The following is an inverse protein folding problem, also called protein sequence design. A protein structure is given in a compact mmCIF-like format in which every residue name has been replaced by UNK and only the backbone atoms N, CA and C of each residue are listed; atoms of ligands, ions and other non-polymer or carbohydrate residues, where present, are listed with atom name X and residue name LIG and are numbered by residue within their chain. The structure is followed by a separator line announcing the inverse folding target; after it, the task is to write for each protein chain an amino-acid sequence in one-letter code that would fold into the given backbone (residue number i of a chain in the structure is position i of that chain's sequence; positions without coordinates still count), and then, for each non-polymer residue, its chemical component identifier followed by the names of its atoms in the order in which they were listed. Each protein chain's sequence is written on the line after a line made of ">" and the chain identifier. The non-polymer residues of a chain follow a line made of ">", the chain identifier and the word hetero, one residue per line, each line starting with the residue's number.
data_IF_911675563538
#
_entry.id   IF_911675563538
#
_cell.length_a   1.000
_cell.length_b   1.000
_cell.length_c   1.000
_cell.angle_alpha   90.00
_cell.angle_beta   90.00
_cell.angle_gamma   90.00
#
_symmetry.space_group_name_H-M   'P 1'
#
loop_
_entity.id
_entity.type
_entity.pdbx_description
1 polymer ?
#
# COMPACT_ATOMS: atom_id res chain seq x y z
N UNK A 1 -19.31 -22.81 -9.89
CA UNK A 1 -18.07 -23.09 -10.65
C UNK A 1 -17.00 -21.99 -11.04
N UNK A 2 -16.43 -21.57 -10.30
CA UNK A 2 -15.87 -20.57 -10.17
C UNK A 2 -14.60 -20.53 -8.80
N UNK A 3 -14.15 -21.49 -8.79
CA UNK A 3 -12.80 -21.48 -7.61
C UNK A 3 -11.64 -20.53 -7.94
N UNK A 4 -11.51 -19.36 -7.27
CA UNK A 4 -10.17 -18.82 -7.60
C UNK A 4 -9.61 -19.01 -6.13
N UNK A 5 -8.78 -20.41 -6.11
CA UNK A 5 -7.81 -20.63 -5.13
C UNK A 5 -6.64 -19.48 -4.36
N UNK A 6 -6.76 -19.21 -3.51
CA UNK A 6 -5.94 -17.98 -2.66
C UNK A 6 -4.64 -18.75 -2.27
N UNK A 7 -3.51 -19.10 -3.03
CA UNK A 7 -2.13 -19.74 -3.26
C UNK A 7 -1.60 -18.22 -3.07
N UNK A 8 -1.26 -18.04 -2.47
CA UNK A 8 -0.56 -16.13 -2.38
C UNK A 8 1.34 -16.85 -1.88
N UNK A 9 1.63 -17.43 -2.70
CA UNK A 9 2.81 -17.67 -2.81
C UNK A 9 3.90 -16.44 -2.43
N UNK A 10 4.80 -16.02 -1.97
CA UNK A 10 6.02 -15.12 -1.24
C UNK A 10 5.95 -13.96 -2.06
N UNK A 11 5.50 -13.03 -2.01
CA UNK A 11 6.27 -11.66 -3.32
C UNK A 11 7.72 -11.08 -3.36
N UNK A 12 8.36 -12.03 -4.08
CA UNK A 12 9.91 -11.62 -4.19
C UNK A 12 9.78 -10.40 -5.26
N UNK A 13 9.80 -9.19 -5.53
CA UNK A 13 10.07 -7.86 -5.82
C UNK A 13 11.25 -8.51 -6.35
N UNK A 14 10.97 -8.64 -7.90
CA UNK A 14 11.67 -8.63 -9.15
C UNK A 14 12.34 -7.10 -9.12
N UNK A 15 13.77 -6.84 -9.39
CA UNK A 15 13.90 -5.51 -10.19
C UNK A 15 14.88 -5.19 -11.21
N UNK A 16 14.32 -4.76 -12.70
CA UNK A 16 15.62 -5.09 -13.31
C UNK A 16 16.25 -3.92 -13.43
N UNK A 17 17.41 -3.87 -14.06
CA UNK A 17 17.80 -2.40 -14.08
C UNK A 17 18.45 -2.04 -15.80
N UNK A 18 17.20 -0.80 -16.23
CA UNK A 18 17.56 -0.84 -17.42
C UNK A 18 19.10 -0.07 -17.99
N UNK A 19 19.54 -0.29 -19.20
CA UNK A 19 20.73 0.52 -19.58
C UNK A 19 21.20 2.25 -18.72
N UNK A 20 20.02 2.89 -18.36
CA UNK A 20 19.96 4.06 -17.70
C UNK A 20 19.66 4.20 -16.70
N UNK A 21 19.92 3.09 -15.75
CA UNK A 21 20.24 3.14 -14.56
C UNK A 21 19.27 3.08 -13.39
N UNK A 22 17.79 2.95 -14.13
CA UNK A 22 16.52 2.86 -13.61
C UNK A 22 15.65 1.80 -12.71
N UNK A 23 15.73 1.78 -11.60
CA UNK A 23 15.15 0.62 -11.29
C UNK A 23 13.34 0.36 -11.60
N UNK A 24 13.30 -0.91 -12.41
CA UNK A 24 12.39 -1.15 -12.68
C UNK A 24 11.82 -1.91 -12.02
N UNK A 25 10.27 -1.97 -11.46
CA UNK A 25 10.06 -2.72 -10.79
C UNK A 25 9.29 -3.89 -11.36
N UNK A 26 9.52 -5.45 -11.45
CA UNK A 26 9.22 -6.41 -12.59
C UNK A 26 7.92 -7.35 -12.21
N UNK A 27 6.92 -7.26 -12.85
CA UNK A 27 5.58 -7.73 -12.43
C UNK A 27 5.63 -9.92 -12.98
N UNK A 28 4.53 -10.46 -12.76
CA UNK A 28 4.95 -11.38 -13.39
C UNK A 28 4.06 -11.48 -14.46
N UNK A 29 2.69 -11.24 -14.85
CA UNK A 29 1.95 -11.10 -16.04
C UNK A 29 1.08 -9.64 -16.21
N UNK A 30 1.46 -9.73 -17.60
CA UNK A 30 0.98 -7.98 -18.12
C UNK A 30 -0.72 -8.53 -17.64
N UNK A 31 -1.36 -9.67 -17.43
CA UNK A 31 -2.77 -9.96 -16.74
C UNK A 31 -2.79 -9.49 -15.51
N UNK A 32 -2.23 -9.28 -14.20
CA UNK A 32 -2.07 -9.10 -13.01
C UNK A 32 -2.74 -7.78 -12.46
N UNK A 33 -2.83 -6.62 -13.31
CA UNK A 33 -3.33 -5.69 -13.14
C UNK A 33 -4.41 -4.80 -14.62
N UNK A 34 -5.34 -4.81 -14.43
CA UNK A 34 -6.80 -4.05 -15.55
C UNK A 34 -6.21 -2.67 -15.40
N UNK A 35 -5.85 -2.36 -16.58
CA UNK A 35 -5.71 -0.92 -16.81
C UNK A 35 -7.75 -0.28 -16.76
N UNK A 36 -7.51 0.60 -15.75
CA UNK A 36 -9.41 1.33 -15.25
C UNK A 36 -9.58 2.12 -16.36
N UNK A 37 -8.76 3.08 -17.26
CA UNK A 37 -9.10 3.51 -18.37
C UNK A 37 -9.01 3.01 -19.50
N UNK A 38 -8.62 1.79 -20.17
CA UNK A 38 -8.89 1.29 -21.43
C UNK A 38 -9.45 -0.35 -21.37
N UNK A 39 -9.97 -0.48 -19.76
CA UNK A 39 -10.22 -1.74 -19.20
C UNK A 39 -9.86 -3.32 -19.72
N UNK A 40 -8.09 -3.05 -20.18
CA UNK A 40 -7.69 -3.98 -20.62
C UNK A 40 -6.64 -4.78 -19.49
N UNK A 41 -5.41 -5.38 -19.94
CA UNK A 41 -4.42 -5.57 -19.19
C UNK A 41 -3.30 -5.01 -19.31
N UNK A 42 -2.55 -4.50 -18.45
CA UNK A 42 -2.10 -3.35 -18.19
C UNK A 42 -0.79 -3.47 -18.95
N UNK A 43 -0.36 -2.79 -20.16
CA UNK A 43 0.87 -3.13 -21.15
C UNK A 43 1.86 -1.86 -20.58
N UNK A 44 2.97 -1.84 -20.41
CA UNK A 44 4.02 -0.95 -19.92
C UNK A 44 3.19 -0.40 -18.01
N UNK A 45 2.85 -1.18 -17.76
CA UNK A 45 2.53 -0.61 -16.60
C UNK A 45 2.95 0.47 -15.70
N UNK A 46 2.68 1.83 -15.98
CA UNK A 46 3.22 2.32 -14.36
C UNK A 46 2.09 2.50 -13.17
N UNK A 47 2.76 2.16 -12.07
CA UNK A 47 2.23 2.96 -10.66
C UNK A 47 2.31 4.17 -10.15
N UNK A 48 1.66 4.83 -9.79
CA UNK A 48 1.38 6.01 -9.61
C UNK A 48 1.75 6.34 -7.81
N UNK A 49 1.73 7.39 -7.68
CA UNK A 49 2.42 7.47 -5.57
C UNK A 49 1.30 6.92 -4.83
N UNK A 50 -0.21 7.10 -5.66
CA UNK A 50 -1.46 6.71 -5.02
C UNK A 50 -1.71 5.00 -4.82
N UNK A 51 -0.74 3.97 -5.62
CA UNK A 51 -0.40 2.47 -5.67
C UNK A 51 -1.32 2.37 -7.07
N UNK A 52 -2.27 3.14 -7.71
CA UNK A 52 -2.99 2.99 -8.96
C UNK A 52 -2.31 2.47 -9.90
N UNK A 53 -2.70 1.27 -10.55
CA UNK A 53 -1.43 0.73 -12.01
C UNK A 53 -2.46 1.77 -13.35
N UNK A 54 -1.98 1.85 -14.53
CA UNK A 54 -2.35 2.01 -15.56
C UNK A 54 -1.37 1.33 -16.79
N UNK A 55 -2.16 1.22 -18.14
CA UNK A 55 -1.15 1.37 -19.40
C UNK A 55 -0.48 2.85 -19.44
N UNK A 56 1.06 2.90 -19.66
CA UNK A 56 1.42 4.28 -19.88
C UNK A 56 1.04 4.96 -20.89
N UNK A 57 0.66 4.30 -22.16
CA UNK A 57 0.29 4.99 -23.12
C UNK A 57 -1.12 6.16 -22.26
N UNK A 58 -2.05 4.97 -21.58
CA UNK A 58 -3.47 5.84 -20.84
C UNK A 58 -3.10 7.23 -19.70
N UNK A 59 -2.13 6.77 -18.87
CA UNK A 59 -1.94 7.84 -18.18
C UNK A 59 -1.27 8.99 -18.71
N UNK A 60 -0.21 8.91 -19.72
CA UNK A 60 0.92 9.62 -20.41
C UNK A 60 -0.14 10.18 -21.34
N UNK A 61 -1.15 10.19 -21.79
CA UNK A 61 -1.89 10.79 -22.68
C UNK A 61 -3.20 11.92 -22.21
N UNK A 62 -3.45 10.72 -20.37
CA UNK A 62 -4.15 12.19 -19.86
C UNK A 62 -3.39 13.16 -19.49
N UNK A 63 -2.05 13.09 -19.21
CA UNK A 63 -1.19 14.11 -18.86
C UNK A 63 -0.71 15.42 -19.83
N UNK A 64 -0.96 14.96 -21.17
CA UNK A 64 -0.51 15.22 -21.87
C UNK A 64 -1.75 16.46 -22.86
N UNK A 65 -2.74 15.72 -22.37
CA UNK A 65 -4.20 16.44 -22.42
C UNK A 65 -4.59 17.41 -21.90
N UNK A 66 -3.64 17.42 -20.10
CA UNK A 66 -3.94 18.27 -19.44
C UNK A 66 -2.92 19.08 -19.39
N UNK A 67 -2.01 19.18 -19.81
CA UNK A 67 -0.96 20.14 -19.80
C UNK A 67 -0.86 21.24 -18.83
N UNK A 68 -0.65 21.17 -17.59
CA UNK A 68 -0.45 22.70 -16.79
C UNK A 68 0.60 22.58 -16.11
N UNK A 69 0.88 23.55 -15.23
CA UNK A 69 1.72 24.00 -14.20
C UNK A 69 1.71 22.99 -13.03
N UNK A 70 0.49 22.24 -12.71
CA UNK A 70 0.11 21.21 -11.46
C UNK A 70 0.38 20.10 -11.78
N UNK A 71 0.48 18.63 -10.91
CA UNK A 71 0.61 17.68 -11.60
C UNK A 71 -0.72 17.31 -11.74
N UNK A 72 -1.09 16.11 -12.48
CA UNK A 72 -2.03 15.41 -12.96
C UNK A 72 -2.97 14.70 -12.22
N UNK A 73 -3.92 14.78 -11.71
CA UNK A 73 -4.97 13.79 -10.57
C UNK A 73 -5.36 12.20 -10.87
N UNK A 74 -5.18 11.61 -10.62
CA UNK A 74 -5.49 10.34 -10.46
C UNK A 74 -7.00 9.82 -11.23
N UNK A 75 -7.07 9.32 -11.98
CA UNK A 75 -8.42 8.93 -12.82
C UNK A 75 -8.69 7.89 -11.47
N UNK A 76 -8.95 7.41 -10.82
CA UNK A 76 -9.17 6.46 -10.07
C UNK A 76 -9.31 7.15 -8.47
N UNK A 77 -8.42 7.73 -8.09
CA UNK A 77 -9.04 8.38 -6.42
C UNK A 77 -8.24 9.62 -6.36
N UNK A 78 -8.67 10.40 -7.30
CA UNK A 78 -7.78 12.03 -7.24
C UNK A 78 -7.16 12.59 -6.95
N UNK A 79 -6.19 11.58 -6.16
CA UNK A 79 -4.88 11.95 -5.42
C UNK A 79 -3.63 12.65 -6.71
N UNK A 80 -3.39 14.02 -6.47
CA UNK A 80 -2.01 14.53 -7.33
C UNK A 80 -0.67 13.05 -7.83
N UNK A 81 -1.17 13.20 -9.01
CA UNK A 81 0.21 12.07 -9.37
C UNK A 81 1.73 13.01 -9.43
N UNK A 82 2.60 13.03 -8.29
CA UNK A 82 3.92 13.63 -8.49
C UNK A 82 4.52 12.59 -8.74
N UNK A 83 4.51 11.56 -8.91
CA UNK A 83 5.42 10.47 -9.09
C UNK A 83 5.21 9.10 -9.54
N UNK A 84 5.78 8.73 -10.90
CA UNK A 84 5.17 7.50 -11.81
C UNK A 84 6.22 6.46 -12.22
N UNK A 85 6.19 5.46 -11.00
CA UNK A 85 7.17 4.69 -11.45
C UNK A 85 6.58 2.98 -12.60
N UNK A 86 8.34 2.76 -13.30
CA UNK A 86 7.61 1.58 -14.05
C UNK A 86 7.46 0.16 -13.48
N UNK A 87 6.61 -0.26 -13.85
CA UNK A 87 6.05 -1.67 -13.60
C UNK A 87 5.74 -2.43 -14.52
N UNK A 88 7.10 -2.79 -15.56
CA UNK A 88 6.83 -3.95 -16.63
C UNK A 88 6.57 -5.58 -16.16
N UNK A 89 5.90 -5.76 -17.35
CA UNK A 89 5.61 -7.23 -17.04
C UNK A 89 7.17 -7.71 -17.43
N UNK A 90 7.48 -9.32 -16.69
CA UNK A 90 8.51 -9.94 -16.91
C UNK A 90 8.70 -10.14 -18.75
N UNK A 91 7.39 -10.69 -19.38
CA UNK A 91 7.88 -10.90 -21.20
C UNK A 91 7.76 -9.36 -21.99
N UNK A 92 7.46 -8.54 -20.91
CA UNK A 92 7.94 -6.79 -21.73
C UNK A 92 9.35 -6.11 -21.38
N UNK A 93 9.86 -6.58 -20.04
CA UNK A 93 11.09 -6.45 -19.87
C UNK A 93 12.38 -7.22 -20.72
N UNK A 94 11.60 -9.03 -20.87
CA UNK A 94 12.97 -9.58 -21.46
C UNK A 94 12.66 -10.05 -22.75
N UNK A 95 11.86 -9.33 -23.59
CA UNK A 95 11.18 -9.08 -25.09
C UNK A 95 12.97 -8.33 -25.47
N UNK A 96 13.43 -9.05 -26.73
CA UNK A 96 14.31 -8.44 -27.57
C UNK A 96 13.88 -8.20 -28.85
N UNK A 97 12.54 -8.05 -29.33
CA UNK A 97 12.18 -7.60 -30.55
C UNK A 97 11.99 -5.54 -30.19
N UNK A 98 12.31 -5.66 -31.55
CA UNK A 98 13.26 -4.15 -31.43
C UNK A 98 12.03 -2.84 -31.49
N UNK A 99 11.06 -3.19 -31.99
CA UNK A 99 9.85 -2.62 -31.60
C UNK A 99 9.21 -2.60 -30.13
N UNK A 100 9.36 -3.12 -29.28
CA UNK A 100 9.12 -3.45 -28.15
C UNK A 100 10.20 -2.64 -27.25
N UNK A 101 11.57 -2.86 -27.39
CA UNK A 101 12.52 -2.09 -26.81
C UNK A 101 12.14 -0.97 -27.09
N UNK A 102 11.92 -0.19 -28.36
CA UNK A 102 12.16 1.40 -28.17
C UNK A 102 10.71 1.52 -27.96
N UNK A 103 9.68 0.82 -28.00
CA UNK A 103 8.16 1.53 -26.88
C UNK A 103 8.48 1.72 -25.61
N UNK A 104 9.91 0.37 -24.71
CA UNK A 104 9.97 0.52 -23.55
C UNK A 104 11.01 1.74 -23.02
N UNK A 105 11.60 1.78 -23.99
CA UNK A 105 12.64 3.13 -24.10
C UNK A 105 11.99 4.50 -23.93
N UNK A 106 11.25 4.67 -24.96
CA UNK A 106 10.35 6.15 -25.27
C UNK A 106 9.21 6.22 -23.74
N UNK A 107 8.35 4.89 -23.38
CA UNK A 107 7.92 5.39 -22.00
C UNK A 107 9.00 5.61 -21.19
N UNK A 108 9.89 4.70 -20.97
CA UNK A 108 11.34 5.18 -19.31
C UNK A 108 11.35 6.84 -19.95
N UNK A 109 11.62 7.10 -20.73
CA UNK A 109 11.82 8.77 -21.14
C UNK A 109 10.92 9.88 -20.69
N UNK A 110 9.52 9.47 -20.94
CA UNK A 110 8.58 10.19 -20.67
C UNK A 110 8.16 10.63 -19.29
N UNK A 111 7.94 9.04 -18.77
CA UNK A 111 8.20 8.93 -17.51
C UNK A 111 9.43 9.83 -16.74
N UNK A 112 10.15 9.74 -17.20
CA UNK A 112 11.64 10.67 -16.27
C UNK A 112 11.26 12.38 -16.90
N UNK A 113 10.89 12.59 -18.02
CA UNK A 113 10.37 13.88 -17.93
C UNK A 113 9.51 14.60 -17.03
N UNK A 114 8.30 13.00 -16.83
CA UNK A 114 7.03 13.65 -15.68
C UNK A 114 7.31 13.92 -14.65
N UNK A 115 8.62 13.23 -14.32
CA UNK A 115 8.83 12.55 -12.61
C UNK A 115 9.87 14.31 -12.39
N UNK A 116 10.48 14.21 -12.99
CA UNK A 116 11.49 15.69 -12.88
C UNK A 116 10.31 16.99 -12.85
N UNK A 117 9.41 17.41 -13.74
CA UNK A 117 8.54 18.26 -13.47
C UNK A 117 7.83 18.08 -12.17
N UNK A 118 7.57 17.35 -11.68
CA UNK A 118 6.74 17.55 -10.77
C UNK A 118 7.10 16.66 -9.38
N UNK A 119 7.89 16.23 -9.60
CA UNK A 119 8.82 15.39 -8.17
C UNK A 119 8.79 16.33 -7.05
N UNK A 120 9.19 17.58 -7.18
CA UNK A 120 9.22 18.55 -6.34
C UNK A 120 8.23 18.98 -5.69
N UNK A 121 6.94 19.22 -6.25
CA UNK A 121 5.65 19.41 -6.03
C UNK A 121 5.05 19.66 -4.78
N UNK A 122 5.00 20.67 -3.59
CA UNK A 122 4.36 20.05 -2.49
C UNK A 122 3.47 20.24 -2.43
N UNK A 123 2.76 18.79 -1.60
CA UNK A 123 1.79 18.06 -1.76
C UNK A 123 1.12 19.03 -0.33
N UNK A 124 -0.26 19.59 -0.27
CA UNK A 124 -1.09 19.36 0.28
C UNK A 124 -1.26 19.08 1.18
N UNK A 125 -0.99 19.33 2.90
CA UNK A 125 -1.22 18.35 4.18
C UNK A 125 -2.97 17.84 3.80
N UNK A 126 -3.71 18.11 3.55
CA UNK A 126 -5.32 17.79 3.37
C UNK A 126 -5.12 16.64 2.50
N UNK A 127 -4.24 16.57 0.98
CA UNK A 127 -3.94 15.59 0.73
C UNK A 127 -3.57 14.19 1.39
N UNK A 128 -2.21 14.54 2.13
CA UNK A 128 -2.13 13.60 2.82
C UNK A 128 -2.79 13.23 3.91
N UNK A 129 -3.83 13.57 4.42
CA UNK A 129 -4.71 13.30 5.45
C UNK A 129 -5.52 12.26 4.80
N UNK A 130 -5.93 12.41 3.19
CA UNK A 130 -6.85 11.75 2.20
C UNK A 130 -6.51 10.38 2.36
N UNK A 131 -5.40 10.37 2.34
CA UNK A 131 -4.71 8.97 2.16
C UNK A 131 -4.60 7.90 3.84
N UNK A 132 -5.05 8.53 4.51
CA UNK A 132 -4.98 8.06 5.79
C UNK A 132 -6.20 6.56 5.92
N UNK A 133 -7.33 6.62 5.15
CA UNK A 133 -8.17 5.66 5.37
C UNK A 133 -7.67 4.27 4.88
N UNK A 134 -7.02 4.64 3.64
CA UNK A 134 -6.67 3.50 2.67
C UNK A 134 -5.54 2.93 3.71
N UNK A 135 -4.57 3.70 4.38
CA UNK A 135 -3.07 3.20 4.83
C UNK A 135 -3.89 2.68 6.24
N UNK A 136 -4.55 3.11 6.89
CA UNK A 136 -5.13 2.76 8.31
C UNK A 136 -5.94 1.03 8.08
N UNK A 137 -6.26 0.98 6.53
CA UNK A 137 -6.94 -0.33 6.10
C UNK A 137 -6.02 -1.70 6.03
N UNK A 138 -4.99 -1.13 5.51
CA UNK A 138 -3.43 -1.62 5.41
C UNK A 138 -2.78 -2.28 6.53
N UNK A 139 -2.93 -1.29 7.59
CA UNK A 139 -2.15 -1.29 8.45
C UNK A 139 -3.24 -2.16 9.94
N UNK A 140 -4.86 -2.18 9.88
CA UNK A 140 -5.67 -2.83 10.48
C UNK A 140 -5.47 -4.27 9.62
N UNK A 141 -5.18 -4.57 8.94
CA UNK A 141 -4.78 -6.10 8.47
C UNK A 141 -3.38 -6.48 8.68
N UNK A 142 -2.59 -5.85 8.43
CA UNK A 142 -1.23 -6.19 9.04
C UNK A 142 -1.46 -6.25 10.69
N UNK A 143 -1.92 -5.38 11.47
CA UNK A 143 -2.38 -6.15 12.80
C UNK A 143 -2.95 -6.94 13.14
N UNK A 144 -3.62 -7.71 12.34
CA UNK A 144 -4.46 -8.71 12.97
C UNK A 144 -3.44 -10.20 12.41
N UNK A 145 -1.96 -9.99 11.49
CA UNK A 145 -1.43 -10.76 11.49
C UNK A 145 0.12 -11.57 13.18
N UNK A 146 0.48 -12.51 12.71
CA UNK A 146 1.08 -12.97 13.91
C UNK A 146 2.41 -12.32 14.72
N UNK A 147 2.74 -11.26 13.67
CA UNK A 147 3.92 -10.69 13.78
C UNK A 147 3.02 -9.00 14.55
N UNK A 148 1.96 -8.81 14.22
CA UNK A 148 1.10 -7.59 14.39
C UNK A 148 0.48 -7.81 15.87
N UNK A 149 0.11 -8.39 16.21
CA UNK A 149 0.16 -9.00 17.81
C UNK A 149 1.40 -8.85 18.41
N UNK A 150 2.20 -9.56 18.17
CA UNK A 150 3.47 -8.93 19.07
C UNK A 150 3.87 -8.08 18.96
N UNK A 151 3.56 -6.99 17.59
CA UNK A 151 4.05 -5.56 17.96
C UNK A 151 2.77 -4.58 19.12
N UNK A 152 1.19 -5.22 18.94
CA UNK A 152 0.98 -4.89 19.98
C UNK A 152 0.67 -4.79 21.34
N UNK A 153 1.13 -6.12 21.62
CA UNK A 153 1.83 -6.35 22.82
C UNK A 153 2.84 -5.70 23.69
N UNK A 154 3.57 -5.24 22.38
CA UNK A 154 5.08 -4.74 22.96
C UNK A 154 4.21 -3.16 23.05
N UNK A 155 3.61 -2.57 22.24
CA UNK A 155 2.82 -1.33 22.05
C UNK A 155 2.23 -1.19 23.80
N UNK A 156 1.64 -1.62 24.19
CA UNK A 156 0.93 -2.20 25.49
C UNK A 156 1.77 -1.92 26.48
N UNK A 157 2.93 -2.88 26.80
CA UNK A 157 3.90 -2.81 27.36
C UNK A 157 4.97 -1.27 27.11
N UNK A 158 4.87 -0.51 26.34
CA UNK A 158 5.43 0.32 25.74
C UNK A 158 4.65 1.33 26.74
N UNK A 159 3.71 1.40 26.33
CA UNK A 159 2.46 2.91 27.25
C UNK A 159 2.33 2.26 28.77
N UNK A 160 1.90 0.74 28.95
CA UNK A 160 2.24 0.72 30.62
C UNK A 160 3.72 1.35 31.73
N UNK A 161 4.79 1.01 30.88
CA UNK A 161 5.84 2.15 31.49
C UNK A 161 6.12 3.72 30.95
N UNK A 162 5.11 4.15 29.82
CA UNK A 162 5.31 5.40 29.72
C UNK A 162 4.20 5.86 30.50
N UNK A 163 2.85 5.42 31.11
CA UNK A 163 2.22 5.73 32.37
C UNK A 163 2.72 5.35 33.11
N UNK A 164 3.81 4.78 33.86
CA UNK A 164 3.90 4.12 35.40
C UNK A 164 5.27 5.49 35.39
N UNK A 165 5.98 5.85 34.38
CA UNK A 165 7.02 6.99 34.82
C UNK A 165 6.52 8.27 34.45
N UNK A 166 5.04 8.23 33.89
CA UNK A 166 4.58 9.93 34.48
C UNK A 166 4.19 9.75 35.49
N UNK A 167 3.24 8.94 36.10
CA UNK A 167 3.11 8.52 37.41
C UNK A 167 4.24 9.12 38.53
N UNK A 168 5.50 8.80 38.58
CA UNK A 168 6.08 8.84 38.92
C UNK A 168 6.69 10.14 39.14
N UNK A 169 7.10 10.64 38.18
CA UNK A 169 7.63 12.12 37.48
C UNK A 169 6.63 12.94 37.73
N UNK A 170 5.26 12.82 38.14
CA UNK A 170 4.32 13.75 38.05
C UNK A 170 3.59 14.03 39.20
N UNK A 171 4.20 15.33 39.99
CA UNK A 171 4.12 15.74 41.16
C UNK A 171 2.82 15.71 41.98
N UNK A 172 1.98 15.79 41.30
CA UNK A 172 0.36 15.73 41.13
C UNK A 172 -0.59 14.70 41.19
N UNK A 173 -0.56 13.67 42.59
CA UNK A 173 -1.51 12.53 43.02
C UNK A 173 -2.74 13.08 42.50
N UNK A 174 -3.53 13.10 41.26
CA UNK A 174 -5.04 13.62 40.89
C UNK A 174 -5.78 13.12 40.18
N UNK A 175 -5.71 11.46 39.67
CA UNK A 175 -6.34 10.54 39.62
C UNK A 175 -6.37 9.36 40.89
N UNK A 176 -7.90 9.60 41.10
CA UNK A 176 -8.63 8.61 42.06
C UNK A 176 -7.73 7.09 41.53
N UNK A 177 -7.44 6.46 42.75
CA UNK A 177 -7.19 4.99 42.32
C UNK A 177 -8.14 4.15 41.66
N UNK A 178 -9.86 4.50 41.65
CA UNK A 178 -10.99 4.00 41.03
C UNK A 178 -10.42 4.26 39.59
N UNK A 179 -10.19 5.17 38.75
CA UNK A 179 -10.01 5.49 37.81
C UNK A 179 -8.80 4.28 36.71
N UNK A 180 -7.88 4.01 37.61
CA UNK A 180 -6.77 2.92 37.36
C UNK A 180 -7.16 2.02 37.10
N UNK A 181 -7.66 1.31 37.56
CA UNK A 181 -8.73 0.41 37.67
C UNK A 181 -9.90 0.18 36.88
N UNK A 182 -10.58 1.06 36.62
CA UNK A 182 -11.51 1.14 35.44
C UNK A 182 -10.91 0.71 33.94
N UNK A 183 -9.76 1.72 33.95
CA UNK A 183 -8.97 1.61 32.53
C UNK A 183 -7.97 0.70 31.94
N UNK A 184 -7.32 0.09 33.46
CA UNK A 184 -6.87 -1.40 33.07
C UNK A 184 -7.91 -2.39 32.68
N UNK A 185 -9.12 -2.54 33.45
CA UNK A 185 -10.14 -3.44 32.79
C UNK A 185 -10.81 -3.13 31.63
N UNK A 186 -11.11 -1.69 31.26
CA UNK A 186 -11.17 -1.21 30.10
C UNK A 186 -10.33 -1.80 29.00
N UNK A 187 -8.99 -2.02 29.45
CA UNK A 187 -8.00 -2.24 28.29
C UNK A 187 -8.00 -4.17 28.32
N UNK A 188 -8.19 -4.71 29.40
CA UNK A 188 -8.60 -6.50 29.77
C UNK A 188 -9.64 -6.72 28.75
N UNK A 189 -10.54 -6.23 29.02
CA UNK A 189 -12.35 -6.37 28.12
C UNK A 189 -11.62 -6.43 26.36
N UNK A 190 -10.83 -5.03 25.84
CA UNK A 190 -10.92 -5.05 24.84
C UNK A 190 -9.92 -5.93 24.24
N UNK A 191 -8.68 -6.20 25.21
CA UNK A 191 -7.80 -7.58 24.44
C UNK A 191 -8.76 -9.09 24.55
N UNK A 192 -9.26 -8.91 25.06
CA UNK A 192 -10.39 -10.02 25.30
C UNK A 192 -11.63 -10.53 24.37
N UNK A 193 -12.20 -9.18 24.14
CA UNK A 193 -13.18 -8.91 22.47
C UNK A 193 -11.92 -9.08 21.58
N UNK A 194 -11.31 -8.83 21.19
CA UNK A 194 -9.58 -9.03 20.36
C UNK A 194 -9.39 -10.89 20.02
N UNK A 195 -9.12 -11.11 21.40
CA UNK A 195 -8.75 -12.62 21.51
C UNK A 195 -10.14 -13.35 20.90
N UNK A 196 -11.09 -13.50 21.45
CA UNK A 196 -12.54 -13.89 20.72
C UNK A 196 -12.82 -13.60 19.47
N UNK A 197 -12.65 -12.84 18.72
CA UNK A 197 -12.50 -12.37 17.67
C UNK A 197 -12.13 -13.75 16.53
N UNK A 198 -10.37 -13.06 16.82
CA UNK A 198 -9.53 -13.95 16.69
C UNK A 198 -10.00 -15.78 16.64
N UNK A 199 -10.46 -16.09 17.50
CA UNK A 199 -10.73 -17.78 17.70
C UNK A 199 -11.63 -17.94 16.69
N UNK A 200 -12.56 -17.14 16.38
CA UNK A 200 -13.82 -16.80 15.75
C UNK A 200 -13.43 -16.90 14.35
N UNK A 201 -12.81 -16.33 13.75
CA UNK A 201 -11.76 -15.78 12.30
C UNK A 201 -11.23 -17.79 12.14
N UNK A 202 -10.41 -18.10 13.48
CA UNK A 202 -9.87 -19.09 13.08
C UNK A 202 -10.83 -20.13 12.97
N UNK A 203 -11.55 -20.12 13.79
CA UNK A 203 -12.75 -21.60 13.77
C UNK A 203 -12.87 -21.54 12.54
N UNK A 204 -13.84 -19.98 11.73
CA UNK A 204 -14.51 -20.04 10.47
C UNK A 204 -13.57 -20.71 9.64
N UNK A 205 -12.25 -20.21 9.76
CA UNK A 205 -11.32 -20.56 8.76
C UNK A 205 -10.66 -22.31 8.49
N UNK A 206 -10.85 -23.08 9.93
CA UNK A 206 -10.96 -24.15 10.66
C UNK A 206 -11.93 -25.10 9.85
N UNK A 207 -13.34 -24.76 10.04
CA UNK A 207 -14.55 -25.32 9.72
C UNK A 207 -14.73 -25.12 8.11
N UNK A 208 -14.50 -23.79 7.58
CA UNK A 208 -14.40 -23.63 6.00
C UNK A 208 -13.13 -24.72 5.32
N UNK A 209 -12.47 -24.92 6.15
CA UNK A 209 -11.58 -26.15 5.73
C UNK A 209 -11.95 -27.57 6.13
N UNK A 210 -12.95 -27.86 6.63
CA UNK A 210 -13.05 -29.16 6.86
C UNK A 210 -14.44 -29.42 6.12
N UNK A 211 -15.10 -28.88 4.81
CA UNK A 211 -16.04 -29.31 4.08
C UNK A 211 -15.12 -30.32 3.01
N UNK A 212 -15.22 -31.52 2.55
CA UNK A 212 -15.06 -31.71 1.52
C UNK A 212 -13.52 -32.78 1.55
#
# INVERSE_FOLDING_TARGET
>A
MFLCSLTGKPRRHLTFRTPNTEMVRVRRSASENECPICMDPARFALETNCGHVYCARCIIQNWQTNFTTTPMLCPYCRQEIILLLPCFAEGEVMASDVPLVEEREQVVAQVQEYNRMYSEHPRSWYGQLQDLPTILRHVWAELFTWRGILMAFKLRVILSVVMAVLYVVSPIDLIPEAFLGLLGLADDVVVIIIILIQVSIVYRTVVANRDW
#
